data_IF_672380794483
#
_entry.id   IF_672380794483
#
_cell.length_a   1.000
_cell.length_b   1.000
_cell.length_c   1.000
_cell.angle_alpha   90.00
_cell.angle_beta   90.00
_cell.angle_gamma   90.00
#
_symmetry.space_group_name_H-M   'P 1'
#
loop_
_entity.id
_entity.type
_entity.pdbx_description
1 polymer ?
#
# COMPACT_ATOMS: atom_id res chain seq x y z
N UNK A 1 -12.10 8.52 -18.48
CA UNK A 1 -12.53 7.62 -18.81
C UNK A 1 -10.93 7.28 -20.54
N UNK A 2 -10.46 6.79 -20.71
CA UNK A 2 -9.44 6.37 -21.34
C UNK A 2 -9.68 5.60 -22.54
N UNK A 3 -10.05 6.08 -24.20
CA UNK A 3 -10.19 4.85 -25.25
C UNK A 3 -8.73 4.92 -26.24
N UNK A 4 -8.66 3.56 -26.31
CA UNK A 4 -7.71 3.42 -27.34
C UNK A 4 -8.36 2.47 -28.04
N UNK A 5 -8.62 2.43 -29.51
CA UNK A 5 -9.48 1.83 -30.52
C UNK A 5 -7.69 1.72 -31.62
N UNK A 6 -8.45 0.54 -32.36
CA UNK A 6 -7.66 0.35 -33.61
C UNK A 6 -8.72 -0.44 -34.54
N UNK A 7 -8.04 -0.80 -35.67
CA UNK A 7 -9.05 -1.10 -36.89
C UNK A 7 -7.88 -2.33 -37.13
N UNK A 8 -7.28 -3.13 -36.26
CA UNK A 8 -7.19 -4.58 -36.87
C UNK A 8 -8.10 -5.76 -37.04
N UNK A 9 -7.69 -6.90 -36.97
CA UNK A 9 -8.45 -8.38 -36.96
C UNK A 9 -9.47 -8.54 -35.94
N UNK A 10 -8.94 -7.66 -34.96
CA UNK A 10 -9.68 -8.20 -33.75
C UNK A 10 -9.26 -9.07 -32.52
N UNK A 11 -9.64 -9.46 -31.88
CA UNK A 11 -9.73 -10.76 -30.96
C UNK A 11 -10.33 -11.79 -31.56
N UNK A 12 -9.49 -12.71 -31.72
CA UNK A 12 -10.17 -14.16 -32.19
C UNK A 12 -10.56 -14.98 -30.92
N UNK A 13 -11.59 -15.25 -30.66
CA UNK A 13 -12.20 -16.11 -29.64
C UNK A 13 -11.68 -17.38 -29.58
N UNK A 14 -11.89 -18.05 -30.95
CA UNK A 14 -11.19 -19.79 -30.88
C UNK A 14 -9.97 -19.86 -30.32
N UNK A 15 -9.08 -18.79 -30.94
CA UNK A 15 -8.15 -19.14 -30.66
C UNK A 15 -7.44 -18.70 -29.30
N UNK A 16 -8.02 -18.06 -28.45
CA UNK A 16 -7.93 -17.86 -26.97
C UNK A 16 -8.40 -18.72 -26.12
N UNK A 17 -9.33 -19.33 -26.84
CA UNK A 17 -10.04 -20.52 -25.78
C UNK A 17 -9.15 -21.87 -26.02
N UNK A 18 -8.46 -22.15 -27.24
CA UNK A 18 -7.44 -22.98 -27.73
C UNK A 18 -6.27 -23.11 -26.35
N UNK A 19 -5.56 -21.78 -26.95
CA UNK A 19 -4.75 -21.28 -25.61
C UNK A 19 -5.14 -21.75 -24.10
N UNK A 20 -6.08 -20.97 -23.64
CA UNK A 20 -6.63 -21.24 -22.21
C UNK A 20 -6.96 -22.37 -22.07
N UNK A 21 -7.07 -23.43 -22.82
CA UNK A 21 -6.98 -24.81 -22.62
C UNK A 21 -5.91 -25.67 -22.71
N UNK A 22 -4.86 -25.23 -23.24
CA UNK A 22 -3.36 -26.00 -22.93
C UNK A 22 -3.03 -24.98 -22.18
N UNK A 23 -3.05 -24.01 -21.68
CA UNK A 23 -2.11 -23.09 -20.45
C UNK A 23 -3.43 -23.73 -19.22
N UNK A 24 -4.25 -24.46 -19.39
CA UNK A 24 -4.90 -24.93 -17.87
C UNK A 24 -5.52 -24.30 -17.26
N UNK A 25 -5.60 -22.62 -17.86
CA UNK A 25 -6.57 -21.94 -17.59
C UNK A 25 -8.24 -21.86 -17.93
N UNK A 26 -8.67 -23.08 -18.75
CA UNK A 26 -9.97 -23.19 -19.28
C UNK A 26 -10.62 -24.26 -17.78
N UNK A 27 -11.11 -24.01 -17.32
CA UNK A 27 -12.00 -25.75 -16.45
C UNK A 27 -13.48 -25.37 -16.82
N UNK A 28 -13.94 -26.42 -17.81
CA UNK A 28 -14.96 -26.65 -17.72
C UNK A 28 -15.69 -26.25 -19.69
N UNK A 29 -16.84 -26.17 -19.82
CA UNK A 29 -17.06 -25.93 -21.48
C UNK A 29 -17.25 -24.65 -21.87
N UNK A 30 -15.96 -24.53 -22.90
CA UNK A 30 -16.30 -23.41 -23.46
C UNK A 30 -17.37 -22.18 -23.84
N UNK A 31 -18.18 -23.23 -24.38
CA UNK A 31 -19.36 -22.98 -25.11
C UNK A 31 -20.19 -22.22 -23.82
N UNK A 32 -20.02 -22.17 -22.41
CA UNK A 32 -20.60 -21.63 -21.66
C UNK A 32 -20.32 -20.52 -21.26
N UNK A 33 -19.54 -19.92 -22.09
CA UNK A 33 -18.28 -18.79 -21.37
C UNK A 33 -19.19 -17.77 -22.28
N UNK A 34 -19.56 -16.05 -21.78
CA UNK A 34 -19.25 -14.87 -22.52
C UNK A 34 -18.57 -14.14 -22.86
N UNK A 35 -18.38 -13.50 -24.21
CA UNK A 35 -17.20 -12.94 -24.87
C UNK A 35 -16.35 -12.42 -24.06
N UNK A 36 -16.46 -11.44 -22.64
CA UNK A 36 -16.20 -11.13 -22.16
C UNK A 36 -14.96 -11.67 -20.80
N UNK A 37 -15.70 -13.06 -20.72
CA UNK A 37 -14.80 -13.68 -19.85
C UNK A 37 -13.92 -14.25 -20.89
N UNK A 38 -13.89 -14.95 -22.21
CA UNK A 38 -13.31 -15.37 -22.77
C UNK A 38 -12.13 -14.30 -23.50
N UNK A 39 -12.11 -12.70 -23.29
CA UNK A 39 -11.15 -11.63 -23.87
C UNK A 39 -10.46 -11.49 -22.10
N UNK A 40 -10.86 -11.73 -20.83
CA UNK A 40 -10.77 -11.71 -19.88
C UNK A 40 -9.17 -12.65 -19.69
N UNK A 41 -8.90 -13.99 -20.50
CA UNK A 41 -7.95 -14.71 -20.68
C UNK A 41 -6.67 -13.97 -21.13
N UNK A 42 -6.76 -12.76 -21.59
CA UNK A 42 -5.83 -12.19 -22.10
C UNK A 42 -4.90 -11.28 -21.41
N UNK A 43 -5.61 -11.03 -19.77
CA UNK A 43 -4.52 -10.42 -18.70
C UNK A 43 -3.88 -11.68 -17.94
N UNK A 44 -4.03 -12.68 -17.94
CA UNK A 44 -3.68 -13.76 -17.43
C UNK A 44 -1.90 -14.01 -17.54
N UNK A 45 -0.96 -13.80 -16.57
CA UNK A 45 0.41 -14.04 -16.66
C UNK A 45 0.58 -14.63 -17.64
N UNK A 46 1.49 -14.63 -18.46
CA UNK A 46 2.43 -15.45 -19.62
C UNK A 46 1.32 -15.93 -20.73
N UNK A 47 -0.03 -15.12 -20.66
CA UNK A 47 -1.08 -15.29 -22.04
C UNK A 47 -0.57 -14.50 -23.12
N UNK A 48 -0.78 -15.62 -24.45
CA UNK A 48 0.02 -15.09 -25.71
C UNK A 48 -1.04 -15.83 -26.56
N UNK A 49 -1.21 -15.62 -27.73
CA UNK A 49 -1.59 -15.94 -29.03
C UNK A 49 -0.98 -15.93 -29.92
N UNK A 50 0.33 -15.60 -29.83
CA UNK A 50 1.66 -16.15 -30.84
C UNK A 50 1.89 -17.28 -30.77
N UNK A 51 2.48 -18.02 -31.88
CA UNK A 51 2.68 -19.28 -32.02
C UNK A 51 4.23 -19.50 -31.75
N UNK A 52 5.14 -17.86 -32.15
CA UNK A 52 6.43 -17.90 -32.21
C UNK A 52 6.83 -16.67 -30.92
N UNK A 53 7.97 -17.32 -30.14
CA UNK A 53 8.54 -16.07 -29.67
C UNK A 53 9.45 -15.70 -30.41
N UNK A 54 9.19 -14.41 -31.22
CA UNK A 54 10.08 -13.50 -31.77
C UNK A 54 10.02 -12.31 -30.83
N UNK A 55 11.70 -12.31 -30.50
CA UNK A 55 12.39 -11.17 -29.77
C UNK A 55 11.70 -9.98 -30.10
N UNK A 56 11.35 -9.42 -31.15
CA UNK A 56 11.12 -8.33 -31.81
C UNK A 56 9.88 -7.82 -31.75
N UNK A 57 9.57 -7.75 -29.76
CA UNK A 57 8.78 -6.53 -29.25
C UNK A 57 9.61 -6.03 -28.37
N UNK A 58 10.55 -6.29 -27.70
CA UNK A 58 11.47 -5.00 -27.42
C UNK A 58 11.61 -4.95 -26.07
N UNK A 59 10.36 -4.67 -25.29
CA UNK A 59 10.38 -4.27 -23.56
C UNK A 59 9.33 -5.43 -22.60
N UNK A 60 8.64 -6.28 -23.18
CA UNK A 60 8.09 -7.22 -22.42
C UNK A 60 7.10 -6.56 -21.78
N UNK A 61 5.98 -5.81 -21.73
CA UNK A 61 4.54 -5.89 -21.36
C UNK A 61 3.86 -6.18 -21.83
N UNK A 62 3.10 -7.25 -21.07
CA UNK A 62 2.20 -8.08 -21.41
C UNK A 62 0.81 -7.37 -20.88
N UNK A 63 0.08 -7.80 -21.40
CA UNK A 63 -1.37 -7.22 -20.79
C UNK A 63 -1.65 -7.51 -19.28
N UNK A 64 -1.49 -8.24 -19.03
CA UNK A 64 -1.15 -9.05 -17.50
C UNK A 64 -0.36 -8.05 -16.70
N UNK A 65 0.44 -6.90 -17.31
CA UNK A 65 1.26 -5.92 -16.59
C UNK A 65 0.44 -4.78 -16.49
N UNK A 66 -0.36 -4.60 -17.57
CA UNK A 66 -1.61 -3.56 -18.04
C UNK A 66 -2.63 -3.72 -17.16
N UNK A 67 -3.13 -4.85 -16.82
CA UNK A 67 -4.18 -5.12 -16.09
C UNK A 67 -3.97 -4.92 -14.53
N UNK A 68 -2.92 -5.24 -14.32
CA UNK A 68 -2.27 -5.27 -12.56
C UNK A 68 -1.82 -3.03 -12.72
N UNK A 69 -1.39 -2.25 -13.38
CA UNK A 69 -1.01 -1.46 -13.60
C UNK A 69 -2.51 -0.88 -13.33
N UNK A 70 -3.46 -1.01 -14.19
CA UNK A 70 -4.76 -0.05 -13.84
C UNK A 70 -5.69 -0.95 -12.81
N UNK A 71 -5.37 -2.01 -12.45
CA UNK A 71 -6.16 -1.91 -10.79
C UNK A 71 -5.31 -1.86 -9.66
N UNK A 72 -4.16 -1.57 -9.70
CA UNK A 72 -3.76 -0.44 -8.48
C UNK A 72 -4.05 1.15 -8.61
N UNK A 73 -4.87 1.10 -9.33
CA UNK A 73 -5.17 2.76 -9.28
C UNK A 73 -6.48 2.91 -9.38
N UNK A 74 -6.82 1.89 -8.57
CA UNK A 74 -8.95 0.96 -8.39
C UNK A 74 -9.73 1.50 -9.93
N UNK A 75 -8.84 1.05 -10.94
CA UNK A 75 -9.20 1.33 -12.26
C UNK A 75 -10.06 0.14 -12.73
N UNK A 76 -10.47 0.15 -14.05
CA UNK A 76 -10.88 -1.80 -14.48
C UNK A 76 -10.65 -1.17 -16.18
N UNK A 77 -10.64 -2.16 -16.94
CA UNK A 77 -10.13 -2.44 -18.38
C UNK A 77 -11.46 -3.10 -19.12
N UNK A 78 -12.57 -2.22 -19.66
CA UNK A 78 -13.05 -3.06 -20.51
C UNK A 78 -12.81 -3.28 -22.07
N UNK A 79 -13.36 -4.48 -22.52
CA UNK A 79 -12.82 -4.68 -23.99
C UNK A 79 -13.73 -4.93 -25.10
N UNK A 80 -14.32 -4.30 -25.90
CA UNK A 80 -14.87 -3.99 -27.22
C UNK A 80 -14.49 -4.79 -28.60
N UNK A 81 -14.75 -5.88 -28.75
CA UNK A 81 -14.03 -6.07 -30.46
C UNK A 81 -14.86 -7.09 -31.23
N UNK A 82 -14.74 -6.51 -32.30
CA UNK A 82 -15.22 -7.62 -33.61
C UNK A 82 -14.23 -8.05 -34.44
N UNK A 83 -14.50 -9.27 -35.09
CA UNK A 83 -13.94 -9.96 -36.05
C UNK A 83 -13.73 -8.83 -36.91
N UNK A 84 -12.67 -8.83 -37.95
CA UNK A 84 -11.48 -7.87 -38.83
C UNK A 84 -12.48 -6.33 -39.00
N UNK A 85 -12.85 -6.03 -37.70
CA UNK A 85 -13.32 -4.84 -37.38
C UNK A 85 -12.66 -3.66 -36.35
N UNK A 86 -11.62 -4.54 -35.72
CA UNK A 86 -10.47 -3.75 -34.74
C UNK A 86 -10.71 -4.42 -33.58
N UNK A 87 -10.47 -3.65 -32.57
CA UNK A 87 -10.43 -3.44 -30.89
C UNK A 87 -10.68 -2.41 -30.32
N UNK A 88 -11.69 -1.96 -29.36
CA UNK A 88 -11.83 -1.26 -28.54
C UNK A 88 -11.30 -1.41 -27.20
N UNK A 89 -10.35 -0.72 -26.39
CA UNK A 89 -10.17 -0.70 -24.95
C UNK A 89 -10.91 0.41 -24.20
N UNK A 90 -11.57 -0.05 -23.56
CA UNK A 90 -11.71 1.13 -22.32
C UNK A 90 -11.74 1.28 -21.12
N UNK A 91 -10.79 1.85 -20.81
CA UNK A 91 -10.08 2.20 -19.53
C UNK A 91 -10.56 3.10 -18.32
N UNK A 92 -11.41 2.86 -17.13
CA UNK A 92 -12.27 3.51 -16.48
C UNK A 92 -11.34 3.38 -15.08
N UNK A 93 -10.54 4.64 -15.13
CA UNK A 93 -9.98 4.74 -13.43
C UNK A 93 -10.66 5.89 -13.11
N UNK A 94 -11.00 6.01 -11.53
CA UNK A 94 -11.30 6.73 -10.86
C UNK A 94 -11.22 8.16 -10.60
N UNK A 95 -11.49 9.25 -10.62
CA UNK A 95 -11.23 10.92 -10.50
C UNK A 95 -10.97 10.72 -8.93
N UNK A 96 -11.10 9.92 -7.88
CA UNK A 96 -11.31 10.15 -6.78
C UNK A 96 -10.06 11.00 -5.96
N UNK A 97 -10.56 11.51 -5.52
CA UNK A 97 -9.91 12.12 -4.61
C UNK A 97 -9.79 11.77 -3.21
N UNK A 98 -8.74 11.12 -2.66
CA UNK A 98 -8.51 10.20 -1.51
C UNK A 98 -8.71 11.02 -0.22
N UNK A 99 -9.69 11.06 0.75
CA UNK A 99 -9.39 11.69 1.57
C UNK A 99 -8.76 11.06 2.78
N UNK A 100 -8.05 11.25 3.79
CA UNK A 100 -8.12 10.82 4.95
C UNK A 100 -8.27 11.53 6.53
N UNK A 101 -8.92 11.29 7.28
CA UNK A 101 -8.72 12.09 8.19
C UNK A 101 -7.87 11.29 9.41
N UNK A 102 -6.99 12.28 9.78
CA UNK A 102 -5.96 11.80 10.23
C UNK A 102 -5.45 12.94 11.39
N UNK A 103 -4.27 12.56 12.28
CA UNK A 103 -3.77 13.51 13.30
C UNK A 103 -2.61 13.69 12.63
N UNK A 104 -2.04 14.91 12.81
CA UNK A 104 -1.24 15.71 12.42
C UNK A 104 -0.68 15.69 13.28
N UNK A 105 0.88 15.37 13.15
CA UNK A 105 2.14 14.92 14.04
C UNK A 105 3.65 15.83 13.52
N UNK A 106 4.61 16.15 14.54
CA UNK A 106 5.92 17.14 13.93
C UNK A 106 6.63 15.61 14.97
N UNK A 107 7.48 15.43 14.37
CA UNK A 107 8.82 15.17 14.95
C UNK A 107 10.02 15.80 14.34
N UNK A 108 11.11 16.38 15.23
CA UNK A 108 11.93 17.40 14.60
C UNK A 108 11.64 18.48 13.78
N UNK A 109 11.74 18.59 12.34
CA UNK A 109 11.63 19.48 11.41
C UNK A 109 10.20 19.00 10.34
N UNK A 110 10.00 17.38 10.59
CA UNK A 110 9.23 16.86 9.81
C UNK A 110 7.84 16.42 10.16
N UNK A 111 6.42 16.57 9.37
CA UNK A 111 5.16 16.38 9.41
C UNK A 111 4.92 14.81 9.18
N UNK A 112 4.01 14.35 10.03
CA UNK A 112 3.65 12.74 9.67
C UNK A 112 1.57 13.20 10.17
N UNK A 113 0.94 12.13 9.21
CA UNK A 113 -0.43 11.87 9.41
C UNK A 113 -0.41 10.88 10.06
N UNK A 114 -1.24 10.46 11.41
CA UNK A 114 -1.85 8.83 11.78
C UNK A 114 -3.44 9.02 11.50
N UNK A 115 -3.63 8.16 10.85
CA UNK A 115 -4.90 7.92 10.58
C UNK A 115 -5.93 7.95 11.43
N UNK A 116 -7.04 8.92 12.10
CA UNK A 116 -7.32 8.75 13.30
C UNK A 116 -8.18 7.21 13.73
N UNK A 117 -8.31 6.79 12.77
CA UNK A 117 -9.08 5.47 12.69
C UNK A 117 -8.17 4.64 13.69
N UNK A 118 -6.77 4.77 13.45
CA UNK A 118 -5.37 4.52 14.64
C UNK A 118 -5.15 4.61 15.44
N UNK A 119 -5.61 5.32 15.98
CA UNK A 119 -5.28 6.69 17.12
C UNK A 119 -6.04 6.02 18.57
N UNK A 120 -5.21 5.43 19.51
CA UNK A 120 -6.25 5.30 20.44
C UNK A 120 -6.01 6.20 21.80
N UNK A 121 -4.98 6.73 22.15
CA UNK A 121 -5.21 8.15 22.78
C UNK A 121 -3.81 8.29 22.91
N UNK A 122 -3.27 9.61 22.88
CA UNK A 122 -1.82 11.08 23.18
C UNK A 122 -1.56 11.21 24.66
N UNK A 123 -0.76 10.75 24.88
CA UNK A 123 -0.30 11.21 26.43
C UNK A 123 0.87 12.09 26.64
N UNK A 124 1.05 12.83 27.60
CA UNK A 124 2.95 13.41 27.87
C UNK A 124 3.42 12.59 28.28
N UNK A 125 4.58 11.62 27.33
CA UNK A 125 6.24 11.07 27.13
C UNK A 125 6.89 11.21 28.57
N UNK A 126 7.24 10.69 29.44
CA UNK A 126 8.01 11.12 30.66
C UNK A 126 9.11 9.58 30.09
N UNK A 127 9.88 10.11 30.18
CA UNK A 127 10.77 8.83 29.79
C UNK A 127 11.45 8.69 30.86
N UNK A 128 11.31 8.59 32.87
CA UNK A 128 11.70 8.24 33.87
C UNK A 128 10.19 7.24 34.33
N UNK A 129 9.28 7.53 33.43
CA UNK A 129 7.84 6.19 33.24
C UNK A 129 7.97 4.65 32.53
N UNK A 130 9.65 4.91 31.99
CA UNK A 130 9.79 3.45 31.07
C UNK A 130 10.15 2.68 32.22
N UNK A 131 9.09 2.08 32.34
CA UNK A 131 9.77 0.44 33.78
C UNK A 131 10.29 -0.14 33.56
N UNK A 132 10.79 -0.73 31.93
CA UNK A 132 11.64 -2.08 31.92
C UNK A 132 11.71 -1.78 30.42
N UNK A 133 13.06 -2.06 30.59
CA UNK A 133 13.37 -2.79 29.41
C UNK A 133 13.74 -3.79 29.20
N UNK A 134 12.50 -4.42 28.43
CA UNK A 134 12.34 -6.03 27.74
C UNK A 134 13.04 -5.64 26.11
N UNK A 135 14.40 -6.72 26.06
CA UNK A 135 15.09 -6.80 25.10
C UNK A 135 15.31 -5.51 23.62
N UNK A 136 15.50 -4.44 24.67
CA UNK A 136 15.93 -3.47 24.23
C UNK A 136 15.11 -2.65 22.95
N UNK A 137 13.32 -2.73 23.66
CA UNK A 137 12.75 -2.05 23.75
C UNK A 137 12.37 -1.70 24.79
N UNK A 138 11.95 -0.19 25.08
CA UNK A 138 10.83 0.68 26.28
C UNK A 138 9.38 0.51 26.08
N UNK A 139 9.25 -0.34 27.63
CA UNK A 139 7.53 -0.36 27.92
C UNK A 139 7.49 0.56 28.80
N UNK A 140 6.13 1.55 28.46
CA UNK A 140 5.22 2.12 29.23
C UNK A 140 4.00 1.31 30.41
N UNK A 141 3.77 1.47 31.62
CA UNK A 141 2.37 1.26 31.52
C UNK A 141 1.47 2.26 31.73
N UNK A 142 0.49 1.92 30.97
CA UNK A 142 -0.68 2.95 30.52
C UNK A 142 -1.90 1.70 31.37
N UNK A 143 -2.34 2.36 32.51
CA UNK A 143 -3.11 1.80 32.74
C UNK A 143 -2.67 0.24 33.57
N UNK A 144 -3.41 -0.57 33.15
CA UNK A 144 -3.27 -2.66 33.07
C UNK A 144 -2.29 -3.15 31.96
N UNK A 145 -2.07 -2.19 30.96
CA UNK A 145 -1.54 -2.55 29.66
C UNK A 145 -0.01 -1.98 29.97
N UNK A 146 0.80 -3.06 29.61
CA UNK A 146 2.26 -2.62 28.86
C UNK A 146 2.13 -1.89 27.31
N UNK A 147 2.77 -0.81 26.96
CA UNK A 147 2.89 -0.53 25.36
C UNK A 147 3.84 -0.37 25.41
N UNK A 148 4.52 -1.14 24.58
CA UNK A 148 6.26 -1.11 24.18
C UNK A 148 6.02 0.68 22.90
N UNK A 149 7.43 1.42 23.41
CA UNK A 149 7.27 2.85 23.24
C UNK A 149 8.79 2.46 21.90
N UNK A 150 8.47 2.93 20.74
CA UNK A 150 9.20 3.61 19.77
C UNK A 150 9.64 4.73 19.62
N UNK A 151 10.27 5.45 18.96
CA UNK A 151 10.72 6.34 17.91
C UNK A 151 10.28 6.57 16.83
N UNK A 152 10.22 7.18 15.87
CA UNK A 152 10.28 7.55 14.31
C UNK A 152 11.47 6.90 13.73
N UNK A 153 12.75 6.77 14.18
CA UNK A 153 13.60 6.45 13.83
C UNK A 153 13.45 4.49 13.32
N UNK A 154 13.24 4.32 14.62
CA UNK A 154 12.83 2.79 14.67
C UNK A 154 11.93 2.56 13.48
N UNK A 155 10.94 3.61 13.40
CA UNK A 155 10.19 3.13 11.98
C UNK A 155 10.27 3.27 11.08
N UNK A 156 11.42 4.40 10.94
CA UNK A 156 11.64 4.69 9.14
C UNK A 156 12.55 4.60 9.02
N UNK A 157 13.63 3.99 9.85
CA UNK A 157 15.19 3.26 9.39
C UNK A 157 15.56 4.36 8.68
N UNK A 158 15.53 5.28 9.13
CA UNK A 158 16.19 6.43 8.84
C UNK A 158 18.13 6.66 8.36
N UNK A 159 18.28 7.26 7.32
CA UNK A 159 19.73 7.02 7.24
C UNK A 159 20.62 8.35 8.26
N UNK A 160 19.50 9.08 8.85
CA UNK A 160 20.12 10.35 9.64
C UNK A 160 19.05 10.28 10.75
N UNK A 161 19.42 9.84 12.08
CA UNK A 161 18.66 9.95 13.08
C UNK A 161 17.91 11.35 13.35
N UNK A 162 16.47 11.16 13.45
CA UNK A 162 16.20 12.37 14.06
C UNK A 162 16.04 12.49 15.53
N UNK A 163 16.11 13.56 16.46
CA UNK A 163 16.44 13.44 17.84
C UNK A 163 15.43 14.55 18.05
N UNK A 164 14.20 14.18 18.83
CA UNK A 164 13.57 15.06 19.73
C UNK A 164 13.81 15.90 20.18
N UNK A 165 13.37 16.98 19.99
CA UNK A 165 13.71 18.61 20.44
C UNK A 165 13.33 19.27 21.31
N UNK A 166 11.73 18.88 21.73
CA UNK A 166 10.85 18.98 22.26
C UNK A 166 11.42 18.85 24.06
N UNK A 167 11.26 19.57 25.07
CA UNK A 167 11.38 19.49 26.52
C UNK A 167 10.33 18.67 26.67
N UNK A 168 9.28 18.38 26.43
CA UNK A 168 8.01 17.80 27.13
C UNK A 168 7.05 17.51 25.72
N UNK A 169 7.52 15.74 25.06
CA UNK A 169 7.22 15.27 24.04
C UNK A 169 6.19 14.72 24.71
N UNK A 170 5.36 14.49 23.66
CA UNK A 170 4.27 13.47 23.66
C UNK A 170 4.54 11.54 22.70
N UNK A 171 3.34 10.76 23.66
CA UNK A 171 3.60 9.65 23.14
C UNK A 171 1.91 9.21 22.44
N UNK A 172 2.30 9.10 21.20
CA UNK A 172 0.73 8.47 20.56
C UNK A 172 0.52 7.42 20.35
N UNK A 173 -0.49 6.89 21.40
CA UNK A 173 -0.82 5.52 21.23
C UNK A 173 -1.42 4.89 19.95
N UNK A 174 -0.77 4.46 18.87
CA UNK A 174 -1.18 3.57 17.72
C UNK A 174 -1.57 2.03 18.13
N UNK A 175 -2.82 2.07 17.48
CA UNK A 175 -3.26 0.76 17.50
C UNK A 175 -4.13 0.17 16.24
N UNK A 176 -3.48 -1.52 15.96
CA UNK A 176 -4.02 -2.08 14.98
C UNK A 176 -4.52 -3.69 15.37
N UNK A 177 -5.54 -3.72 15.19
CA UNK A 177 -6.58 -5.33 15.40
C UNK A 177 -5.54 -6.11 16.66
N UNK A 178 -6.01 -4.78 17.63
CA UNK A 178 -5.61 -4.96 19.10
C UNK A 178 -4.35 -4.61 19.78
N UNK A 179 -3.99 -4.58 18.84
CA UNK A 179 -2.33 -4.29 19.36
C UNK A 179 -1.79 -2.80 18.94
N UNK A 180 -1.21 -2.82 20.85
CA UNK A 180 -0.90 -1.32 20.28
C UNK A 180 0.61 -0.71 20.65
N UNK A 181 0.90 0.22 19.95
CA UNK A 181 2.27 0.51 19.99
C UNK A 181 2.16 2.32 20.56
N UNK A 182 3.35 2.71 21.24
CA UNK A 182 3.59 3.60 21.57
C UNK A 182 4.47 4.41 20.74
N UNK A 183 4.17 5.72 19.61
CA UNK A 183 5.09 6.66 18.62
C UNK A 183 4.98 7.47 19.82
N UNK A 184 6.87 8.46 20.18
CA UNK A 184 7.45 9.14 20.71
C UNK A 184 7.33 10.20 19.64
N UNK A 185 6.95 11.35 20.20
CA UNK A 185 6.73 12.85 18.80
C UNK A 185 6.76 14.01 19.69
N UNK A 186 7.48 14.84 18.68
CA UNK A 186 8.10 16.28 20.00
C UNK A 186 6.25 16.98 19.50
N UNK A 187 5.43 16.98 18.44
CA UNK A 187 4.33 17.41 18.98
C UNK A 187 3.22 16.91 18.16
N UNK A 188 1.61 16.88 18.77
CA UNK A 188 0.41 17.11 18.60
C UNK A 188 0.06 17.89 17.46
N UNK A 189 -0.28 18.31 16.53
CA UNK A 189 -0.88 19.46 16.23
C UNK A 189 -2.39 20.01 16.01
N UNK A 190 -2.67 19.01 15.82
CA UNK A 190 -4.17 18.09 15.42
C UNK A 190 -4.83 17.45 14.42
N UNK A 191 -6.66 17.12 14.65
CA UNK A 191 -7.11 16.32 13.34
C UNK A 191 -7.50 17.43 12.07
N UNK A 192 -7.01 16.57 11.34
CA UNK A 192 -7.51 17.12 9.49
C UNK A 192 -7.81 16.49 8.96
N UNK A 193 -8.67 16.81 8.16
CA UNK A 193 -8.86 16.28 6.56
C UNK A 193 -7.82 16.12 5.42
N UNK A 194 -7.10 15.30 4.91
CA UNK A 194 -5.99 15.22 3.96
C UNK A 194 -6.48 14.88 3.18
N UNK A 195 -5.61 15.03 1.88
CA UNK A 195 -5.83 14.41 0.35
C UNK A 195 -4.61 13.83 0.16
N UNK A 196 -4.91 12.38 0.25
CA UNK A 196 -3.72 11.72 -0.34
C UNK A 196 -3.07 11.14 -1.49
N UNK A 197 -1.82 11.55 -1.80
CA UNK A 197 -1.47 11.25 -2.69
C UNK A 197 -0.80 9.83 -2.69
N UNK A 198 -0.90 9.24 -4.00
CA UNK A 198 0.49 7.91 -3.70
C UNK A 198 2.00 8.33 -3.94
N UNK A 199 2.63 7.84 -3.00
CA UNK A 199 3.83 8.16 -2.95
C UNK A 199 4.78 7.07 -3.57
N UNK A 200 4.07 6.26 -4.36
CA UNK A 200 4.49 4.73 -4.91
C UNK A 200 4.68 5.29 -6.28
N UNK A 201 4.59 5.75 -6.87
CA UNK A 201 5.06 6.42 -8.37
C UNK A 201 6.11 6.98 -8.72
N UNK A 202 6.79 7.75 -7.61
CA UNK A 202 7.78 8.18 -7.97
C UNK A 202 9.02 7.74 -6.89
N UNK A 203 9.02 6.90 -5.67
CA UNK A 203 9.99 6.87 -4.87
C UNK A 203 10.18 5.75 -4.08
N UNK A 204 8.95 4.69 -4.97
CA UNK A 204 9.25 3.31 -4.06
C UNK A 204 8.45 3.02 -3.02
N UNK A 205 8.33 1.79 -2.07
CA UNK A 205 7.98 1.77 -1.00
C UNK A 205 8.75 2.56 0.21
N UNK A 206 8.12 3.13 0.61
CA UNK A 206 8.59 3.10 1.76
C UNK A 206 8.37 2.89 2.83
N UNK A 207 9.48 2.42 4.01
CA UNK A 207 8.95 1.01 4.87
C UNK A 207 7.87 1.77 5.71
N UNK A 208 7.17 1.69 6.34
CA UNK A 208 5.77 2.68 7.37
C UNK A 208 5.25 3.82 6.56
N UNK A 209 5.07 3.75 5.50
CA UNK A 209 4.43 4.79 5.14
C UNK A 209 3.28 4.39 3.80
N UNK A 210 2.39 4.51 3.62
CA UNK A 210 1.14 4.70 3.66
C UNK A 210 0.81 5.47 1.94
N UNK A 211 1.54 6.94 2.48
CA UNK A 211 1.11 7.75 1.72
C UNK A 211 1.87 9.28 1.56
N UNK A 212 1.59 10.20 0.76
CA UNK A 212 2.00 11.81 1.15
C UNK A 212 0.81 12.73 1.26
N UNK A 213 0.96 13.88 1.74
CA UNK A 213 0.09 15.14 1.42
C UNK A 213 0.60 15.85 1.27
N UNK A 214 -0.02 17.38 1.06
CA UNK A 214 0.35 18.43 1.47
C UNK A 214 -0.43 19.26 1.96
N UNK A 215 0.06 19.84 3.49
CA UNK A 215 -0.77 20.21 4.33
C UNK A 215 -0.96 21.76 4.25
N UNK A 216 -1.75 22.08 4.95
CA UNK A 216 -2.47 23.55 4.92
C UNK A 216 -1.72 24.79 4.75
N UNK A 217 -0.74 24.66 5.40
CA UNK A 217 1.07 24.84 5.71
C UNK A 217 1.91 25.22 4.26
N UNK A 218 1.29 24.50 3.24
CA UNK A 218 2.60 23.94 2.35
C UNK A 218 3.57 23.11 2.72
N UNK A 219 3.64 22.41 3.75
CA UNK A 219 4.60 21.53 3.84
C UNK A 219 4.31 19.99 3.69
N UNK A 220 5.07 19.32 3.32
CA UNK A 220 4.75 18.67 3.17
C UNK A 220 4.84 16.69 4.28
N UNK A 221 3.22 15.78 4.27
CA UNK A 221 3.64 15.47 5.26
C UNK A 221 3.11 13.69 5.21
N UNK A 222 3.84 12.86 5.99
CA UNK A 222 3.96 11.52 5.25
C UNK A 222 2.93 10.56 6.01
N UNK A 223 2.08 9.84 5.05
CA UNK A 223 0.96 9.09 6.29
C UNK A 223 1.92 7.88 6.88
N UNK A 224 1.27 7.62 8.16
CA UNK A 224 2.19 6.79 8.36
C UNK A 224 0.97 5.07 8.19
N UNK A 225 1.52 4.24 7.73
CA UNK A 225 1.13 2.72 7.95
C UNK A 225 1.23 1.81 8.75
N UNK A 226 -0.21 2.26 9.72
CA UNK A 226 -0.01 1.84 10.92
C UNK A 226 -0.10 0.46 10.89
N UNK A 227 -0.97 -0.62 10.25
CA UNK A 227 -0.92 -1.96 10.32
C UNK A 227 0.63 -2.25 9.74
N UNK A 228 1.25 -1.66 8.98
CA UNK A 228 2.73 -2.19 8.45
C UNK A 228 3.72 -2.00 9.55
N UNK A 229 3.80 -0.80 10.50
CA UNK A 229 4.27 -0.53 11.39
C UNK A 229 4.39 -1.43 12.71
N UNK A 230 2.69 -1.76 13.29
CA UNK A 230 2.64 -2.64 14.64
C UNK A 230 2.84 -4.16 13.86
N UNK A 231 2.20 -4.45 12.44
CA UNK A 231 2.88 -5.90 12.38
C UNK A 231 4.39 -6.03 12.13
N UNK A 232 4.98 -5.14 11.76
CA UNK A 232 6.64 -5.28 11.76
C UNK A 232 7.36 -5.41 13.54
N UNK A 233 6.61 -4.68 14.28
CA UNK A 233 7.49 -4.63 15.61
C UNK A 233 6.86 -5.74 16.54
N UNK A 234 5.93 -6.31 16.16
CA UNK A 234 5.05 -7.54 16.95
C UNK A 234 6.27 -8.72 16.17
N UNK A 235 6.40 -8.58 15.05
CA UNK A 235 7.07 -9.78 14.56
C UNK A 235 8.65 -9.69 15.41
N UNK A 236 8.99 -8.56 15.83
CA UNK A 236 10.47 -8.17 16.47
C UNK A 236 10.06 -8.96 18.03
N UNK A 237 9.07 -8.28 18.79
CA UNK A 237 8.91 -8.95 19.83
C UNK A 237 9.04 -10.38 20.09
N UNK A 238 8.36 -11.38 19.09
CA UNK A 238 8.30 -12.68 19.02
C UNK A 238 9.30 -13.28 18.42
N UNK A 239 9.94 -13.19 17.53
CA UNK A 239 11.51 -13.09 17.09
C UNK A 239 12.22 -13.90 17.89
N UNK A 240 12.41 -12.51 19.06
CA UNK A 240 13.44 -12.41 20.35
C UNK A 240 12.98 -13.67 21.69
N UNK A 241 11.78 -13.87 21.17
CA UNK A 241 10.72 -14.62 22.57
C UNK A 241 11.48 -16.41 22.41
N UNK A 242 11.92 -16.52 21.01
CA UNK A 242 12.30 -18.17 20.62
C UNK A 242 13.63 -17.97 21.02
N UNK A 243 14.62 -17.44 20.94
CA UNK A 243 15.81 -17.64 20.72
C UNK A 243 16.63 -17.06 22.65
N UNK A 244 15.61 -16.89 23.70
CA UNK A 244 15.67 -16.87 24.82
C UNK A 244 15.55 -17.77 25.54
N UNK A 245 14.82 -19.01 24.89
CA UNK A 245 14.45 -20.37 25.89
C UNK A 245 15.36 -20.93 24.78
N UNK A 246 16.66 -21.21 24.47
CA UNK A 246 17.53 -22.43 24.26
C UNK A 246 18.82 -21.87 24.79
#
# INVERSE_FOLDING_TARGET
WILLRDDGRGLDREKIISRARESGLLKGNPDTLTDRQVWSFIFKPGFSTRGDVTEMSGRGVGMDVVERMVNRVNGRIDIYTRHDRGTLFVLKIPLTLSLLEGMVIRVANDYFIIPTTDIRESIVYDESAEKSIFRGVNFIQLREEYIPVFTLNDILSYRKKRTISNARPLLVIMEHEREAIGLVVDEVIGNTTVVVKSVFDILGSIHGVSGCTVLGSGRVGLILDVKSIVGKFQKKLESESVASGS
#
